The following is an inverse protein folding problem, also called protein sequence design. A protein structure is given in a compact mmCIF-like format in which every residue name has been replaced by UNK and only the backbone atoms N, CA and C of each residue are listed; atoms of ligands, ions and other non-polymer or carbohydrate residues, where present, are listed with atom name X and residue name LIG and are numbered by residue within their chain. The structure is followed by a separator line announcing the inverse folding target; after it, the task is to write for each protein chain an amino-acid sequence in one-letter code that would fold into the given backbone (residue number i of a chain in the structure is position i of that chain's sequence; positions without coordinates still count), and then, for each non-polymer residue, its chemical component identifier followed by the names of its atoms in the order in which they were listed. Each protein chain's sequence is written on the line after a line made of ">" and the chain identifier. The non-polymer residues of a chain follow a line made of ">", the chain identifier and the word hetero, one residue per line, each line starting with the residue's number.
data_IF_350874192485
#
_entry.id   IF_350874192485
#
_cell.length_a   1.000
_cell.length_b   1.000
_cell.length_c   1.000
_cell.angle_alpha   90.00
_cell.angle_beta   90.00
_cell.angle_gamma   90.00
#
_symmetry.space_group_name_H-M   'P 1'
#
loop_
_entity.id
_entity.type
_entity.pdbx_description
1 polymer ?
#
# COMPACT_ATOMS: atom_id res chain seq x y z
N UNK A 1 -26.38 -3.85 9.38
CA UNK A 1 -25.47 -2.43 9.22
C UNK A 1 -24.24 -3.43 8.87
N UNK A 2 -23.53 -3.54 8.48
CA UNK A 2 -22.16 -4.29 8.69
C UNK A 2 -21.27 -3.15 9.33
N UNK A 3 -20.63 -4.24 10.53
CA UNK A 3 -19.97 -3.42 11.81
C UNK A 3 -19.00 -2.17 11.12
N UNK A 4 -18.89 -1.32 11.75
CA UNK A 4 -17.93 -0.06 11.26
C UNK A 4 -16.27 -1.04 11.65
N UNK A 5 -16.04 -1.28 11.24
CA UNK A 5 -14.38 -1.63 11.38
C UNK A 5 -13.51 -0.39 12.23
N UNK A 6 -12.84 -0.65 13.34
CA UNK A 6 -12.21 0.55 13.43
C UNK A 6 -11.34 1.63 13.02
N UNK A 7 -11.16 2.91 13.33
CA UNK A 7 -10.31 3.65 12.02
C UNK A 7 -9.11 4.64 13.37
N UNK A 8 -8.37 4.70 13.09
CA UNK A 8 -7.36 4.65 14.34
C UNK A 8 -6.03 6.19 13.82
N UNK A 9 -6.45 7.10 14.04
CA UNK A 9 -5.67 8.39 13.76
C UNK A 9 -4.70 8.52 14.53
N UNK A 10 -3.37 8.12 13.84
CA UNK A 10 -1.95 8.56 14.47
C UNK A 10 -1.40 10.30 14.19
N UNK A 11 -1.85 10.88 15.38
CA UNK A 11 -1.17 12.35 15.16
C UNK A 11 -0.46 12.69 15.80
N UNK A 12 0.12 14.24 15.38
CA UNK A 12 1.33 15.19 16.52
C UNK A 12 1.89 15.90 15.39
N UNK A 13 3.08 16.37 16.25
CA UNK A 13 3.34 17.58 15.59
C UNK A 13 4.87 17.15 14.56
N UNK A 14 4.95 17.60 13.46
CA UNK A 14 6.08 17.25 12.61
C UNK A 14 7.73 16.61 13.11
N UNK A 15 7.84 15.88 12.79
CA UNK A 15 9.02 15.24 13.08
C UNK A 15 8.55 14.30 14.55
N UNK A 16 7.93 14.21 14.90
CA UNK A 16 7.22 13.28 16.36
C UNK A 16 7.84 11.41 15.97
N UNK A 17 7.97 11.13 15.03
CA UNK A 17 7.83 10.06 14.66
C UNK A 17 6.64 8.93 14.16
N UNK A 18 5.86 9.61 13.87
CA UNK A 18 4.34 9.07 13.58
C UNK A 18 4.59 7.71 12.61
N UNK A 19 5.02 8.37 11.34
CA UNK A 19 5.33 7.33 10.35
C UNK A 19 5.96 6.30 10.60
N UNK A 20 7.14 6.23 11.54
CA UNK A 20 7.76 4.83 12.02
C UNK A 20 7.11 4.09 13.01
N UNK A 21 6.25 5.14 14.06
CA UNK A 21 5.51 4.15 14.82
C UNK A 21 4.26 3.73 14.45
N UNK A 22 3.62 3.85 12.76
CA UNK A 22 2.62 3.07 12.52
C UNK A 22 3.20 2.23 11.85
N UNK A 23 4.46 2.23 11.19
CA UNK A 23 5.16 1.16 10.45
C UNK A 23 5.12 0.22 11.15
N UNK A 24 6.15 0.50 12.59
CA UNK A 24 6.38 -0.70 13.26
C UNK A 24 5.45 -0.80 14.09
N UNK A 25 4.40 -0.32 14.20
CA UNK A 25 3.16 -0.95 15.10
C UNK A 25 2.53 -1.84 13.88
N UNK A 26 2.25 -1.94 12.79
CA UNK A 26 1.80 -2.18 11.78
C UNK A 26 2.51 -3.60 11.53
N UNK A 27 4.10 -4.04 11.66
CA UNK A 27 4.59 -4.96 11.98
C UNK A 27 4.39 -5.85 13.02
N UNK A 28 4.15 -4.95 14.14
CA UNK A 28 3.70 -5.96 15.69
C UNK A 28 2.49 -6.49 15.69
N UNK A 29 1.70 -5.70 15.03
CA UNK A 29 0.41 -6.23 14.60
C UNK A 29 0.06 -7.53 13.51
N UNK A 30 0.41 -7.30 12.55
CA UNK A 30 1.24 -8.68 11.62
C UNK A 30 1.13 -10.04 12.21
N UNK A 31 2.68 -9.43 12.99
CA UNK A 31 3.26 -10.76 13.88
C UNK A 31 2.50 -11.20 14.98
N UNK A 32 1.09 -10.67 15.35
CA UNK A 32 0.11 -10.88 16.00
C UNK A 32 -1.54 -11.90 15.22
N UNK A 33 -0.95 -11.47 13.78
CA UNK A 33 -2.37 -12.27 13.09
C UNK A 33 -3.32 -11.04 13.49
N UNK A 34 -3.51 -9.99 13.59
CA UNK A 34 -4.06 -8.89 13.29
C UNK A 34 -4.62 -8.34 11.80
N UNK A 35 -5.33 -8.59 11.42
CA UNK A 35 -6.09 -8.08 9.93
C UNK A 35 -6.12 -6.61 9.94
N UNK A 36 -5.39 -5.55 9.29
CA UNK A 36 -5.31 -4.05 9.33
C UNK A 36 -4.60 -3.43 7.97
N UNK A 37 -5.06 -2.60 7.69
CA UNK A 37 -4.52 -1.67 6.85
C UNK A 37 -3.78 -0.18 7.37
N UNK A 38 -2.61 0.11 7.21
CA UNK A 38 -1.92 0.90 7.20
C UNK A 38 -2.12 2.09 6.03
N UNK A 39 -3.18 2.87 6.45
CA UNK A 39 -3.54 3.89 5.16
C UNK A 39 -2.33 5.41 5.18
N UNK A 40 -1.83 5.57 4.65
CA UNK A 40 -1.06 6.79 4.95
C UNK A 40 -2.01 7.87 4.23
N UNK A 41 -2.14 8.81 5.55
CA UNK A 41 -3.11 10.42 4.76
C UNK A 41 -2.15 11.48 4.89
N UNK A 42 -1.41 11.60 4.13
CA UNK A 42 -0.80 12.52 4.13
C UNK A 42 0.67 12.54 2.97
N UNK A 43 0.57 13.57 1.97
CA UNK A 43 1.11 13.24 0.59
C UNK A 43 2.32 13.77 0.96
N UNK A 44 3.13 13.58 2.00
CA UNK A 44 4.54 13.48 2.22
C UNK A 44 6.12 12.57 1.16
N UNK A 45 4.86 11.82 0.46
CA UNK A 45 5.99 11.00 0.05
C UNK A 45 7.10 9.91 0.83
N UNK A 46 6.53 9.64 1.76
CA UNK A 46 6.50 8.88 2.88
C UNK A 46 6.27 7.53 3.12
N UNK A 47 7.06 6.62 3.02
CA UNK A 47 5.95 4.44 3.20
C UNK A 47 6.97 4.02 3.93
N UNK A 48 6.41 2.62 4.16
CA UNK A 48 7.35 1.32 4.82
C UNK A 48 8.72 0.67 3.43
N UNK A 49 8.34 0.80 2.32
CA UNK A 49 9.21 0.97 0.97
C UNK A 49 10.51 1.38 1.71
N UNK A 50 10.28 3.07 1.96
CA UNK A 50 11.07 4.33 2.05
C UNK A 50 12.23 3.66 3.60
N UNK A 51 11.91 2.48 4.07
CA UNK A 51 12.65 2.39 5.04
C UNK A 51 13.61 0.89 5.00
N UNK A 52 12.95 -0.18 4.05
CA UNK A 52 13.82 -1.24 3.64
C UNK A 52 14.46 -0.97 2.22
N UNK A 53 14.51 -0.31 1.83
CA UNK A 53 15.24 0.09 0.34
C UNK A 53 16.51 1.22 0.80
N UNK A 54 17.45 1.20 -0.26
CA UNK A 54 18.72 1.46 -0.20
C UNK A 54 18.60 3.30 0.12
N UNK A 55 19.42 3.59 1.35
CA UNK A 55 18.67 5.35 1.26
C UNK A 55 18.77 6.11 0.41
N UNK A 56 20.11 6.15 -0.71
CA UNK A 56 19.96 6.86 -1.86
C UNK A 56 18.62 6.65 -3.08
N UNK A 57 18.50 5.36 -2.98
CA UNK A 57 16.99 4.62 -3.70
C UNK A 57 15.37 5.78 -2.97
N UNK A 58 15.51 5.67 -1.66
CA UNK A 58 14.82 5.67 -0.53
C UNK A 58 14.36 7.53 -0.66
N UNK A 59 15.84 7.94 -0.67
CA UNK A 59 15.53 9.74 -1.25
C UNK A 59 15.22 9.94 -2.60
N UNK A 60 15.57 9.35 -3.88
CA UNK A 60 14.70 9.55 -5.01
C UNK A 60 13.34 9.74 -5.17
N UNK A 61 13.40 8.26 -4.97
CA UNK A 61 11.58 7.87 -4.59
C UNK A 61 10.55 8.49 -3.39
N UNK A 62 11.37 8.74 -2.83
CA UNK A 62 10.79 9.93 -1.95
C UNK A 62 10.68 11.41 -2.09
N UNK A 63 11.49 11.75 -2.91
CA UNK A 63 10.84 13.22 -3.82
C UNK A 63 10.15 13.09 -4.54
N UNK A 64 9.87 11.77 -5.90
CA UNK A 64 9.27 11.76 -6.75
C UNK A 64 8.26 11.55 -6.19
N UNK A 65 7.89 11.36 -5.17
CA UNK A 65 6.19 10.75 -4.52
C UNK A 65 5.69 11.70 -3.09
N UNK A 66 6.12 12.93 -2.97
CA UNK A 66 5.98 13.83 -2.25
C UNK A 66 5.04 14.92 -3.12
N UNK A 67 3.89 15.12 -2.91
CA UNK A 67 2.95 16.15 -3.48
C UNK A 67 1.99 17.03 -2.50
N UNK A 68 1.56 17.98 -2.62
CA UNK A 68 0.45 19.04 -2.01
C UNK A 68 -0.39 18.43 -1.42
N UNK A 69 -1.40 18.98 -0.36
CA UNK A 69 -2.04 18.42 -0.09
C UNK A 69 -3.51 19.37 -1.34
N UNK A 70 -4.36 18.70 -1.67
CA UNK A 70 -5.46 18.77 -2.44
C UNK A 70 -6.58 18.57 -2.19
N UNK A 71 -7.68 19.24 -2.11
CA UNK A 71 -9.10 18.79 -1.53
C UNK A 71 -9.89 17.65 -2.47
N UNK A 72 -9.55 17.41 -3.17
CA UNK A 72 -9.61 16.15 -4.41
C UNK A 72 -9.01 14.79 -3.77
N UNK A 73 -7.85 15.00 -2.77
CA UNK A 73 -7.15 14.27 -2.58
C UNK A 73 -7.68 13.75 -0.65
N UNK A 74 -7.95 15.01 -0.36
CA UNK A 74 -8.36 15.11 1.14
C UNK A 74 -10.46 14.20 1.01
N UNK A 75 -11.53 14.49 0.20
CA UNK A 75 -12.16 13.92 -0.13
C UNK A 75 -11.67 12.84 -1.06
N UNK A 76 -10.75 12.16 -0.84
CA UNK A 76 -10.78 10.27 -1.45
C UNK A 76 -10.58 9.54 0.09
N UNK A 77 -9.52 10.20 0.77
CA UNK A 77 -8.94 9.76 1.33
C UNK A 77 -10.08 9.73 2.81
N UNK A 78 -10.55 11.04 2.73
CA UNK A 78 -12.12 10.88 3.36
C UNK A 78 -13.31 9.97 3.26
N UNK A 79 -13.61 9.34 2.09
CA UNK A 79 -14.50 8.44 1.82
C UNK A 79 -13.64 7.35 1.65
N UNK A 80 -12.73 6.57 1.51
CA UNK A 80 -12.15 5.60 1.88
C UNK A 80 -11.80 5.37 3.62
N UNK A 81 -11.99 6.21 4.11
CA UNK A 81 -11.78 5.67 5.52
C UNK A 81 -13.35 5.84 5.87
N UNK A 82 -14.25 6.64 5.55
CA UNK A 82 -15.53 6.43 5.93
C UNK A 82 -16.54 4.58 5.56
N UNK A 83 -15.43 4.45 4.17
CA UNK A 83 -16.50 3.35 3.68
C UNK A 83 -15.21 1.99 3.99
N UNK A 84 -14.35 2.12 4.77
CA UNK A 84 -13.42 1.26 5.16
C UNK A 84 -13.33 -0.71 5.19
N UNK A 85 -12.93 -0.85 4.86
CA UNK A 85 -13.43 -2.86 4.52
C UNK A 85 -12.45 -3.35 5.81
N UNK A 86 -11.55 -2.57 6.48
CA UNK A 86 -10.95 -3.08 7.53
C UNK A 86 -10.60 -2.58 8.33
N UNK A 87 -10.08 -3.17 9.69
CA UNK A 87 -9.14 -1.91 10.91
C UNK A 87 -8.07 -1.12 10.16
N UNK A 88 -8.45 -0.23 10.38
CA UNK A 88 -7.38 1.07 9.89
C UNK A 88 -6.37 2.07 10.75
N UNK A 89 -5.52 1.61 10.65
CA UNK A 89 -3.92 2.79 11.08
C UNK A 89 -3.89 3.93 10.00
N UNK A 90 -4.71 5.34 10.50
CA UNK A 90 -4.84 6.28 9.73
C UNK A 90 -3.51 7.50 9.99
N UNK A 91 -2.23 7.43 9.28
CA UNK A 91 -0.83 8.34 9.78
C UNK A 91 -1.35 9.68 9.36
N UNK A 92 -1.55 10.59 9.90
CA UNK A 92 -1.90 11.94 9.23
C UNK A 92 -0.55 12.81 9.55
N UNK A 93 -0.65 13.37 8.44
CA UNK A 93 0.51 14.62 8.47
C UNK A 93 0.68 15.84 9.48
N UNK A 94 1.98 15.93 9.85
CA UNK A 94 2.73 16.48 10.92
C UNK A 94 2.11 18.01 11.18
N UNK A 95 0.85 18.43 10.19
CA UNK A 95 0.42 19.78 10.98
C UNK A 95 -1.04 19.41 10.56
N UNK A 96 -2.07 20.25 11.68
CA UNK A 96 -3.19 20.74 11.42
C UNK A 96 -3.66 21.59 10.32
N UNK A 97 -5.09 20.87 9.84
CA UNK A 97 -5.24 21.26 8.74
C UNK A 97 -6.74 20.97 8.55
N UNK A 98 -7.98 21.84 7.68
CA UNK A 98 -9.02 21.32 7.60
C UNK A 98 -9.04 19.68 7.42
N UNK A 99 -8.05 18.94 6.24
CA UNK A 99 -8.48 18.20 5.71
C UNK A 99 -7.83 17.07 6.34
N UNK A 100 -7.12 17.26 7.99
CA UNK A 100 -6.96 16.63 9.13
C UNK A 100 -8.02 16.30 9.86
N UNK A 101 -8.59 17.67 10.29
CA UNK A 101 -10.32 17.58 11.03
C UNK A 101 -11.26 16.95 10.14
N UNK A 102 -11.15 16.99 8.43
CA UNK A 102 -12.34 15.74 8.14
C UNK A 102 -11.86 14.66 8.13
N UNK A 103 -10.41 14.03 8.18
CA UNK A 103 -10.46 12.74 8.43
C UNK A 103 -10.35 12.43 9.56
N UNK A 104 -10.25 13.03 10.53
CA UNK A 104 -10.91 12.97 12.05
C UNK A 104 -11.93 12.30 12.18
N UNK A 105 -13.20 13.11 11.76
CA UNK A 105 -14.56 12.77 11.98
C UNK A 105 -14.93 12.00 11.21
N UNK A 106 -13.90 10.81 10.50
CA UNK A 106 -14.23 9.78 10.03
C UNK A 106 -13.72 8.46 10.98
N UNK A 107 -13.05 8.90 11.81
CA UNK A 107 -11.90 7.94 12.63
C UNK A 107 -12.68 7.77 13.75
N UNK A 108 -11.68 6.64 14.52
CA UNK A 108 -12.81 6.35 15.61
C UNK A 108 -12.30 6.08 17.26
N UNK A 109 -10.73 6.33 16.90
CA UNK A 109 -9.71 6.18 17.96
C UNK A 109 -8.76 6.68 17.92
N UNK A 110 -8.06 7.72 18.55
CA UNK A 110 -6.70 8.21 17.82
C UNK A 110 -5.64 7.89 19.11
N UNK A 111 -4.22 7.87 18.77
CA UNK A 111 -2.62 7.75 19.43
C UNK A 111 -2.28 9.14 19.25
N UNK A 112 -2.02 9.74 20.03
CA UNK A 112 -1.18 11.29 19.87
C UNK A 112 0.46 10.53 20.27
N UNK A 113 1.09 11.38 19.67
CA UNK A 113 2.68 10.82 19.80
C UNK A 113 3.33 12.63 19.35
N UNK A 114 4.16 13.00 20.10
CA UNK A 114 4.96 14.42 19.53
C UNK A 114 6.72 13.54 20.48
N UNK A 115 7.93 14.85 19.62
CA UNK A 115 8.95 14.59 20.10
C UNK A 115 8.72 14.87 21.39
N UNK A 116 10.24 14.99 22.29
CA UNK A 116 10.29 15.90 23.65
C UNK A 116 10.49 16.89 23.47
N UNK A 117 9.49 17.73 24.41
CA UNK A 117 9.11 19.16 24.68
C UNK A 117 8.25 19.62 23.59
N UNK A 118 7.27 18.39 22.86
CA UNK A 118 6.62 19.22 21.94
C UNK A 118 5.11 19.38 22.12
N UNK A 119 4.76 20.39 21.17
CA UNK A 119 3.15 20.28 21.93
C UNK A 119 1.85 19.03 21.16
N UNK A 120 1.36 18.36 22.45
CA UNK A 120 0.04 17.65 21.97
C UNK A 120 -1.37 18.62 22.23
N UNK A 121 -1.17 19.70 22.78
CA UNK A 121 -2.35 20.08 23.27
C UNK A 121 -3.40 20.45 22.00
N UNK A 122 -2.76 21.28 20.64
CA UNK A 122 -3.77 21.09 19.47
C UNK A 122 -4.54 20.12 19.46
N UNK A 123 -3.42 18.82 19.46
CA UNK A 123 -4.15 17.84 18.58
C UNK A 123 -5.45 17.09 19.51
N UNK A 124 -4.79 17.19 20.70
CA UNK A 124 -5.89 16.73 22.07
C UNK A 124 -7.19 17.59 21.63
N UNK A 125 -7.22 18.91 21.23
CA UNK A 125 -8.03 19.95 21.29
C UNK A 125 -9.14 18.95 20.00
N UNK A 126 -8.43 18.29 19.03
CA UNK A 126 -9.12 17.76 17.63
C UNK A 126 -9.22 17.05 18.05
N UNK A 127 -9.09 15.95 18.70
CA UNK A 127 -9.54 14.35 19.30
C UNK A 127 -10.48 14.48 19.79
N UNK A 128 -10.67 15.54 20.94
CA UNK A 128 -12.00 16.30 21.53
C UNK A 128 -13.08 16.47 20.80
N UNK A 129 -12.71 17.29 20.31
CA UNK A 129 -13.75 17.81 19.10
C UNK A 129 -14.26 17.00 18.32
N UNK A 130 -13.45 16.53 17.95
CA UNK A 130 -14.52 15.18 16.85
C UNK A 130 -15.13 13.35 17.44
N UNK A 131 -14.84 13.98 18.55
CA UNK A 131 -15.57 12.92 19.73
C UNK A 131 -14.18 11.25 19.58
N UNK A 132 -13.35 11.03 19.07
CA UNK A 132 -12.28 10.48 18.88
C UNK A 132 -12.40 9.36 20.51
N UNK A 133 -11.91 8.25 20.61
CA UNK A 133 -11.62 7.65 21.69
C UNK A 133 -9.73 7.37 21.62
N UNK A 134 -9.50 8.61 22.77
CA UNK A 134 -7.86 8.51 22.52
C UNK A 134 -7.28 7.53 23.48
N UNK A 135 -6.59 6.38 22.77
CA UNK A 135 -6.14 5.60 23.01
C UNK A 135 -4.59 5.08 23.93
N UNK A 136 -3.89 6.60 23.38
CA UNK A 136 -2.79 6.73 23.74
C UNK A 136 -2.24 8.38 23.40
N UNK A 137 -1.62 8.50 24.32
CA UNK A 137 -0.76 9.98 24.43
C UNK A 137 0.56 9.82 24.86
N UNK A 138 1.60 9.84 23.60
CA UNK A 138 3.05 9.24 23.75
C UNK A 138 4.25 10.23 23.80
N UNK A 139 5.23 10.08 24.68
CA UNK A 139 6.42 10.98 23.77
C UNK A 139 7.63 10.09 22.98
N UNK A 140 7.47 10.28 22.20
CA UNK A 140 8.85 10.15 21.45
C UNK A 140 10.23 10.82 21.84
N UNK A 141 11.11 9.61 22.38
CA UNK A 141 12.37 9.90 22.86
C UNK A 141 13.75 9.16 22.18
N UNK A 142 14.13 9.48 21.00
CA UNK A 142 15.34 8.99 20.65
C UNK A 142 16.36 7.79 21.22
N UNK A 143 16.66 8.93 22.49
CA UNK A 143 17.61 7.93 23.15
C UNK A 143 16.97 7.44 24.76
N UNK A 144 15.74 7.97 25.08
CA UNK A 144 15.52 8.10 26.11
C UNK A 144 15.26 6.39 26.34
N UNK A 145 14.31 6.01 27.95
CA UNK A 145 14.25 5.37 28.78
C UNK A 145 13.19 4.69 28.24
N UNK A 146 12.52 3.77 27.23
CA UNK A 146 11.24 3.68 27.04
C UNK A 146 10.29 2.89 28.56
N UNK A 147 9.61 3.82 28.88
CA UNK A 147 8.33 3.68 30.10
C UNK A 147 7.24 4.16 29.97
N UNK A 148 6.26 3.36 30.52
CA UNK A 148 5.04 3.65 31.26
C UNK A 148 4.54 4.75 32.64
N UNK A 149 4.01 5.63 32.11
CA UNK A 149 3.50 6.74 33.27
C UNK A 149 1.92 6.40 33.56
N UNK A 150 1.12 5.85 32.79
CA UNK A 150 -0.01 5.02 33.01
C UNK A 150 -0.74 4.48 32.02
N UNK A 151 -0.76 3.14 32.60
CA UNK A 151 -1.71 1.81 31.63
C UNK A 151 -3.30 1.68 31.84
N UNK A 152 -3.75 2.44 32.85
CA UNK A 152 -5.20 2.70 32.87
C UNK A 152 -6.02 3.45 31.88
N UNK A 153 -7.15 3.18 31.45
CA UNK A 153 -7.65 4.42 30.59
C UNK A 153 -6.71 4.40 29.01
N UNK A 154 -6.71 6.16 29.17
CA UNK A 154 -5.48 6.58 28.39
C UNK A 154 -4.20 6.04 28.40
N UNK A 155 -3.53 5.63 27.57
CA UNK A 155 -2.03 4.76 27.75
C UNK A 155 -1.27 6.12 27.53
N UNK A 156 -0.37 6.51 28.76
CA UNK A 156 0.54 7.21 29.13
C UNK A 156 1.96 7.29 29.08
N UNK A 157 2.85 7.52 28.11
CA UNK A 157 4.43 6.88 28.66
C UNK A 157 5.66 7.72 27.17
N UNK A 158 6.57 7.02 27.32
CA UNK A 158 7.55 7.32 26.69
C UNK A 158 8.31 6.25 25.29
N UNK A 159 7.97 5.93 24.35
CA UNK A 159 8.35 5.41 23.65
C UNK A 159 9.98 5.95 23.15
N UNK A 160 11.20 5.21 23.03
CA UNK A 160 12.07 5.48 22.48
C UNK A 160 12.55 4.68 21.22
N UNK A 161 13.61 4.56 20.63
CA UNK A 161 14.33 4.17 19.56
C UNK A 161 13.34 3.83 18.09
N UNK A 162 12.30 5.30 17.57
CA UNK A 162 11.61 5.22 16.49
C UNK A 162 12.67 5.51 15.51
N UNK A 163 13.25 4.86 14.74
CA UNK A 163 14.12 5.29 13.86
C UNK A 163 13.88 4.18 12.78
N UNK A 164 14.89 3.87 11.75
CA UNK A 164 15.27 3.01 11.26
C UNK A 164 16.08 2.00 11.61
N UNK A 165 17.12 2.49 12.27
CA UNK A 165 18.08 1.98 12.91
C UNK A 165 17.99 1.58 14.42
N UNK A 166 16.96 1.88 14.93
CA UNK A 166 16.95 1.32 16.57
C UNK A 166 15.74 0.55 16.56
N UNK A 167 15.26 -0.10 17.64
CA UNK A 167 14.32 -0.67 17.87
C UNK A 167 13.29 -0.01 19.09
N UNK A 168 12.02 0.11 18.88
CA UNK A 168 10.71 0.74 19.65
C UNK A 168 10.54 -0.12 20.48
N UNK A 169 10.89 -1.71 20.63
CA UNK A 169 10.85 -2.73 21.84
C UNK A 169 10.97 -2.28 23.77
N UNK A 170 9.76 -2.26 23.90
CA UNK A 170 9.59 -1.78 25.39
C UNK A 170 8.26 -1.69 25.75
N UNK A 171 8.31 -1.34 27.34
CA UNK A 171 7.07 -1.51 27.61
C UNK A 171 5.75 -0.60 27.01
N UNK A 172 6.12 0.35 26.65
CA UNK A 172 5.10 1.68 26.42
C UNK A 172 4.45 0.87 24.74
N UNK A 173 5.42 0.68 23.67
CA UNK A 173 5.41 -0.19 22.84
C UNK A 173 4.53 -1.30 22.61
N UNK A 174 5.27 -1.95 23.75
CA UNK A 174 3.91 -3.05 23.87
C UNK A 174 2.70 -3.15 24.45
N UNK A 175 2.41 -2.59 25.10
CA UNK A 175 0.89 -2.13 26.16
C UNK A 175 0.37 -1.38 24.93
N UNK A 176 0.93 -0.46 23.95
CA UNK A 176 0.03 0.23 22.80
C UNK A 176 -0.31 -1.06 21.88
N UNK A 177 0.78 -1.62 21.17
CA UNK A 177 0.31 -2.64 20.34
C UNK A 177 -0.67 -3.50 21.10
N UNK A 178 -0.74 -3.76 22.23
CA UNK A 178 -1.45 -4.52 22.88
C UNK A 178 -3.03 -4.13 22.78
N UNK A 179 -2.91 -2.73 22.96
CA UNK A 179 -4.27 -1.92 22.90
C UNK A 179 -5.26 -2.31 21.91
N UNK A 180 -4.17 -1.83 20.65
CA UNK A 180 -4.48 -1.87 18.97
C UNK A 180 -4.75 -3.26 18.77
N UNK A 181 -4.37 -4.14 19.15
CA UNK A 181 -4.88 -5.12 18.57
C UNK A 181 -5.67 -6.24 19.01
N UNK A 182 -6.34 -5.54 20.13
CA UNK A 182 -7.62 -5.79 21.35
C UNK A 182 -8.89 -5.00 20.18
N UNK A 183 -8.37 -3.94 19.99
CA UNK A 183 -9.50 -2.93 19.19
C UNK A 183 -9.97 -3.11 17.75
N UNK A 184 -9.00 -4.01 17.28
CA UNK A 184 -8.33 -4.35 15.77
C UNK A 184 -8.96 -6.09 16.10
N UNK A 185 -9.73 -6.68 17.07
CA UNK A 185 -9.65 -8.34 17.55
C UNK A 185 -10.46 -8.78 16.41
N UNK A 186 -10.75 -8.94 15.52
CA UNK A 186 -11.27 -9.62 14.38
C UNK A 186 -10.92 -10.80 13.41
N UNK A 187 -11.43 -12.22 13.82
CA UNK A 187 -11.34 -13.50 12.98
C UNK A 187 -10.41 -13.00 11.73
N UNK A 188 -9.70 -13.53 11.28
CA UNK A 188 -9.14 -13.35 10.15
C UNK A 188 -9.69 -14.24 9.23
N UNK A 189 -10.88 -15.05 9.71
CA UNK A 189 -11.34 -16.40 8.43
C UNK A 189 -12.94 -15.50 8.66
N UNK A 190 -13.40 -14.88 9.51
CA UNK A 190 -14.85 -13.81 9.44
C UNK A 190 -14.65 -13.09 8.16
N UNK A 191 -13.26 -11.85 8.66
CA UNK A 191 -13.44 -11.17 7.81
C UNK A 191 -13.50 -11.51 6.13
N UNK A 192 -12.48 -12.24 6.49
CA UNK A 192 -12.46 -13.22 4.48
C UNK A 192 -13.66 -13.45 4.22
N UNK A 193 -14.37 -14.12 4.69
CA UNK A 193 -15.74 -14.51 4.52
C UNK A 193 -16.81 -13.46 4.44
N UNK A 194 -16.85 -12.77 4.98
CA UNK A 194 -17.33 -11.13 5.15
C UNK A 194 -17.00 -10.35 3.38
N UNK A 195 -15.68 -10.52 3.45
CA UNK A 195 -15.31 -10.05 1.86
C UNK A 195 -15.36 -10.84 0.67
N UNK A 196 -15.30 -12.39 0.93
CA UNK A 196 -15.85 -13.26 0.42
C UNK A 196 -17.17 -13.41 -0.55
N UNK A 197 -18.18 -12.59 0.51
CA UNK A 197 -19.64 -12.60 0.39
C UNK A 197 -19.74 -11.09 -0.67
N UNK A 198 -18.54 -10.38 -0.97
CA UNK A 198 -19.06 -9.10 -1.82
C UNK A 198 -18.02 -9.23 -3.12
N UNK A 199 -18.03 -10.46 -3.60
CA UNK A 199 -18.02 -10.48 -4.80
C UNK A 199 -18.48 -12.13 -5.40
N UNK A 200 -19.07 -11.98 -6.90
CA UNK A 200 -19.81 -13.18 -7.45
C UNK A 200 -18.73 -14.10 -8.52
N UNK A 201 -17.20 -13.36 -8.30
CA UNK A 201 -16.28 -14.46 -9.05
C UNK A 201 -15.99 -15.85 -8.17
N UNK A 202 -16.41 -16.81 -8.65
CA UNK A 202 -16.18 -18.70 -8.19
C UNK A 202 -14.84 -18.53 -7.48
N UNK A 203 -13.86 -18.53 -8.25
CA UNK A 203 -12.08 -18.98 -8.25
C UNK A 203 -11.50 -17.54 -7.18
N UNK A 204 -11.80 -17.61 -6.25
CA UNK A 204 -11.03 -16.56 -5.13
C UNK A 204 -9.67 -16.86 -4.55
N UNK A 205 -8.47 -16.27 -5.12
CA UNK A 205 -7.06 -16.83 -4.36
C UNK A 205 -7.13 -15.98 -3.21
N UNK A 206 -6.70 -16.85 -2.29
CA UNK A 206 -6.26 -16.09 -1.03
C UNK A 206 -4.68 -16.15 -1.26
N UNK A 207 -3.85 -15.26 -1.68
CA UNK A 207 -2.59 -15.26 -1.69
C UNK A 207 -1.67 -15.61 -0.40
N UNK A 208 -1.86 -15.50 0.91
CA UNK A 208 -1.43 -15.77 1.92
C UNK A 208 -1.66 -17.04 2.61
N UNK A 209 -2.62 -17.51 1.69
CA UNK A 209 -2.70 -19.08 2.54
C UNK A 209 -1.99 -20.19 1.28
N UNK A 210 -2.09 -21.39 1.57
CA UNK A 210 -1.49 -22.34 1.12
C UNK A 210 -2.32 -22.26 -0.13
N UNK A 211 -1.71 -22.57 -1.49
CA UNK A 211 -2.17 -23.04 -2.72
C UNK A 211 -1.51 -23.87 -3.46
N UNK A 212 -1.57 -24.92 -3.88
CA UNK A 212 -1.51 -25.81 -3.83
C UNK A 212 -0.31 -25.90 -5.26
N UNK A 213 0.83 -26.07 -5.81
CA UNK A 213 1.65 -26.67 -4.92
C UNK A 213 2.15 -25.86 -3.70
N UNK A 214 2.70 -24.70 -3.89
CA UNK A 214 2.84 -23.81 -2.72
C UNK A 214 2.67 -23.42 -1.53
N UNK A 215 3.52 -23.43 -0.89
CA UNK A 215 3.14 -23.52 0.77
C UNK A 215 2.02 -21.60 1.44
N UNK A 216 2.09 -21.69 2.38
CA UNK A 216 1.42 -20.60 2.66
C UNK A 216 2.83 -19.45 2.37
N UNK A 217 2.23 -18.69 2.11
CA UNK A 217 3.50 -17.05 1.95
C UNK A 217 2.71 -15.59 1.99
N UNK A 218 3.24 -14.75 3.67
CA UNK A 218 2.61 -13.70 4.13
C UNK A 218 3.31 -12.63 2.64
N UNK A 219 3.02 -11.64 2.89
CA UNK A 219 2.84 -10.96 1.68
C UNK A 219 4.50 -10.66 1.46
N UNK A 220 5.27 -10.57 2.06
CA UNK A 220 6.76 -10.79 1.63
C UNK A 220 7.74 -11.88 1.51
N UNK A 221 6.88 -12.85 1.75
CA UNK A 221 7.70 -14.14 1.66
C UNK A 221 7.61 -14.82 -0.01
N UNK A 222 6.92 -14.23 -0.53
CA UNK A 222 6.69 -14.62 -1.90
C UNK A 222 7.89 -14.10 -3.21
N UNK A 223 8.30 -15.07 -3.55
CA UNK A 223 9.11 -14.99 -4.72
C UNK A 223 9.04 -14.82 -5.91
N UNK A 224 9.89 -14.64 -6.89
CA UNK A 224 9.53 -14.23 -8.29
C UNK A 224 9.21 -16.19 -8.88
N UNK A 225 10.27 -16.63 -8.68
CA UNK A 225 10.54 -18.58 -9.08
C UNK A 225 8.68 -18.81 -8.39
N UNK A 226 7.88 -18.50 -7.75
CA UNK A 226 6.67 -19.00 -7.19
C UNK A 226 5.67 -18.68 -8.32
N UNK A 227 6.32 -17.54 -9.08
CA UNK A 227 4.41 -17.38 -9.91
C UNK A 227 4.47 -18.78 -10.86
N UNK A 228 5.74 -19.27 -12.03
CA UNK A 228 5.08 -20.27 -12.72
C UNK A 228 4.50 -21.76 -12.41
N UNK A 229 4.65 -22.37 -11.15
CA UNK A 229 4.23 -22.70 -10.54
C UNK A 229 2.62 -22.86 -9.90
N UNK A 230 2.50 -20.94 -9.57
CA UNK A 230 1.31 -21.11 -9.06
C UNK A 230 0.67 -20.79 -10.29
N UNK A 231 0.75 -20.17 -11.69
CA UNK A 231 -0.36 -20.01 -12.57
C UNK A 231 -0.26 -21.52 -13.06
N UNK A 232 1.19 -22.30 -13.21
CA UNK A 232 0.49 -23.41 -13.56
C UNK A 232 -0.40 -24.30 -13.34
N UNK A 233 -0.80 -24.44 -11.52
CA UNK A 233 -1.90 -24.79 -10.67
C UNK A 233 -3.70 -24.28 -10.92
N UNK A 234 -3.64 -23.00 -11.61
CA UNK A 234 -4.84 -22.78 -12.00
C UNK A 234 -5.68 -22.78 -13.12
N UNK A 235 -6.87 -23.06 -13.18
CA UNK A 235 -7.54 -23.23 -14.39
C UNK A 235 -7.28 -22.22 -15.11
N UNK A 236 -7.14 -22.51 -16.48
CA UNK A 236 -6.76 -21.58 -17.82
C UNK A 236 -8.55 -21.37 -18.17
N UNK A 237 -8.43 -19.18 -18.68
CA UNK A 237 -10.09 -18.94 -18.69
C UNK A 237 -11.20 -18.49 -18.11
N UNK A 238 -10.64 -19.12 -16.80
CA UNK A 238 -11.58 -18.60 -15.72
C UNK A 238 -11.66 -16.98 -15.52
N UNK A 239 -12.51 -16.69 -14.77
CA UNK A 239 -12.26 -15.38 -13.82
C UNK A 239 -12.02 -15.58 -12.84
N UNK A 240 -11.26 -14.52 -12.21
CA UNK A 240 -9.99 -14.66 -11.09
C UNK A 240 -10.44 -13.31 -9.98
N UNK A 241 -10.36 -13.84 -8.68
CA UNK A 241 -10.23 -13.21 -7.63
C UNK A 241 -9.56 -12.69 -7.10
N UNK A 242 -8.48 -12.27 -6.85
CA UNK A 242 -7.29 -11.91 -5.75
C UNK A 242 -7.64 -10.93 -3.89
N UNK A 243 -7.25 -12.00 -2.91
CA UNK A 243 -7.35 -11.59 -1.73
C UNK A 243 -6.40 -11.56 -1.24
N UNK A 244 -5.58 -10.48 -0.39
CA UNK A 244 -5.31 -10.89 0.75
C UNK A 244 -3.98 -10.03 0.33
N UNK A 245 -2.60 -9.62 1.01
CA UNK A 245 -1.22 -8.85 0.96
C UNK A 245 -0.40 -9.50 0.17
N UNK A 246 -0.05 -8.94 -0.60
CA UNK A 246 1.18 -9.71 -1.45
C UNK A 246 2.28 -8.56 -2.83
N UNK A 247 3.19 -9.06 -2.93
CA UNK A 247 4.21 -7.99 -3.73
C UNK A 247 3.09 -7.66 -5.23
N UNK A 248 3.15 -6.39 -5.92
CA UNK A 248 2.81 -6.02 -6.86
C UNK A 248 2.92 -6.84 -8.33
N UNK A 249 4.08 -7.27 -8.41
CA UNK A 249 4.12 -8.13 -9.69
C UNK A 249 3.35 -9.32 -9.51
N UNK A 250 2.65 -10.08 -8.10
CA UNK A 250 2.05 -11.04 -8.19
C UNK A 250 0.56 -10.61 -8.80
N UNK A 251 0.22 -9.48 -8.22
CA UNK A 251 -1.32 -9.39 -8.31
C UNK A 251 -1.26 -9.57 -9.85
N UNK A 252 -0.61 -8.45 -10.64
CA UNK A 252 -0.37 -8.03 -12.27
C UNK A 252 -0.29 -9.70 -13.04
N UNK A 253 1.01 -10.51 -12.41
CA UNK A 253 1.13 -12.04 -13.54
C UNK A 253 -0.32 -12.31 -13.04
N UNK A 254 -0.81 -12.39 -12.17
CA UNK A 254 -2.45 -13.29 -11.74
C UNK A 254 -3.72 -12.21 -12.94
N UNK A 255 -3.23 -10.98 -12.99
CA UNK A 255 -4.37 -10.05 -13.90
C UNK A 255 -4.14 -10.38 -15.59
N UNK A 256 -2.73 -10.80 -16.04
CA UNK A 256 -2.21 -11.19 -17.30
C UNK A 256 -2.71 -12.71 -17.21
N UNK A 257 -2.72 -13.20 -16.65
CA UNK A 257 -3.00 -14.71 -16.15
C UNK A 257 -4.44 -14.68 -16.93
N UNK A 258 -5.08 -14.44 -16.50
CA UNK A 258 -6.45 -14.34 -16.71
C UNK A 258 -7.11 -13.52 -17.74
N UNK A 259 -6.13 -12.87 -18.13
CA UNK A 259 -6.80 -11.78 -19.54
C UNK A 259 -7.37 -12.65 -20.57
N UNK A 260 -8.53 -12.79 -21.25
CA UNK A 260 -9.57 -11.65 -21.65
C UNK A 260 -10.47 -11.64 -20.06
N UNK A 261 -10.73 -12.51 -19.02
CA UNK A 261 -11.64 -13.27 -18.55
C UNK A 261 -11.23 -11.95 -17.28
N UNK A 262 -13.06 -12.03 -16.53
CA UNK A 262 -13.06 -10.85 -15.24
C UNK A 262 -12.39 -10.90 -14.81
N UNK A 263 -11.46 -10.05 -13.79
CA UNK A 263 -10.48 -10.08 -13.07
C UNK A 263 -10.80 -8.77 -11.91
N UNK A 264 -10.43 -9.50 -10.27
CA UNK A 264 -10.99 -8.43 -9.34
C UNK A 264 -9.51 -8.70 -8.35
N UNK A 265 -9.35 -7.35 -7.62
CA UNK A 265 -8.47 -7.28 -6.67
C UNK A 265 -9.33 -6.68 -5.21
N UNK A 266 -8.88 -7.58 -4.17
CA UNK A 266 -9.06 -6.85 -3.13
C UNK A 266 -8.38 -5.72 -2.63
N UNK A 267 -8.98 -4.25 -2.33
CA UNK A 267 -8.24 -2.88 -2.01
C UNK A 267 -8.80 -2.50 -1.06
N UNK A 268 -8.20 -2.62 0.19
CA UNK A 268 -8.76 -2.34 1.90
C UNK A 268 -9.84 -0.85 1.69
N UNK A 269 -9.35 0.01 0.76
CA UNK A 269 -10.20 1.15 0.68
C UNK A 269 -11.56 1.52 0.16
N UNK A 270 -11.13 -0.19 -1.04
CA UNK A 270 -12.67 0.33 -2.17
C UNK A 270 -13.22 -1.24 -2.28
N UNK A 271 -13.08 -2.29 -1.10
CA UNK A 271 -13.30 -3.65 -1.42
C UNK A 271 -12.78 -3.89 -2.66
N UNK A 272 -13.94 -4.92 -3.78
CA UNK A 272 -13.71 -5.59 -5.12
C UNK A 272 -13.21 -4.35 -5.52
N UNK A 273 -12.54 -4.54 -6.70
CA UNK A 273 -12.26 -3.55 -7.48
C UNK A 273 -11.76 -4.46 -8.70
N UNK A 274 -12.17 -3.98 -9.87
CA UNK A 274 -11.89 -4.49 -11.53
C UNK A 274 -10.78 -3.49 -12.10
N UNK A 275 -9.94 -4.16 -12.32
CA UNK A 275 -8.83 -3.24 -13.02
C UNK A 275 -9.07 -2.10 -14.22
N UNK A 276 -8.66 -0.91 -14.63
CA UNK A 276 -9.48 -0.39 -15.36
C UNK A 276 -8.82 -0.86 -16.36
N UNK A 277 -9.52 -0.71 -17.66
CA UNK A 277 -9.50 -0.68 -19.46
C UNK A 277 -8.71 0.29 -19.66
N UNK A 278 -7.51 0.10 -20.04
CA UNK A 278 -6.24 1.21 -20.54
C UNK A 278 -6.44 0.88 -21.94
N UNK A 279 -6.20 1.79 -22.63
CA UNK A 279 -5.72 1.68 -24.13
C UNK A 279 -4.67 2.31 -24.84
N UNK A 280 -4.16 1.62 -25.75
CA UNK A 280 -2.70 2.00 -26.35
C UNK A 280 -2.93 3.04 -27.35
N UNK A 281 -2.31 4.08 -27.19
CA UNK A 281 -2.66 5.87 -28.11
C UNK A 281 -2.07 6.55 -27.78
N UNK A 282 -2.04 7.53 -28.71
CA UNK A 282 -1.21 8.98 -28.31
C UNK A 282 -1.02 9.55 -27.22
N UNK A 283 -0.04 10.39 -26.82
CA UNK A 283 0.31 10.98 -25.80
C UNK A 283 -0.95 11.57 -24.63
N UNK A 284 -0.47 11.09 -23.81
CA UNK A 284 -1.79 11.18 -22.56
C UNK A 284 -2.31 12.88 -22.04
N UNK A 285 -3.34 12.74 -23.11
CA UNK A 285 -3.69 14.34 -22.85
C UNK A 285 -4.30 14.81 -21.27
N UNK A 286 -4.21 13.85 -20.68
CA UNK A 286 -5.02 13.71 -19.39
C UNK A 286 -4.10 14.06 -17.61
N UNK A 287 -3.53 15.18 -17.71
CA UNK A 287 -2.87 15.57 -16.27
C UNK A 287 -2.96 14.90 -14.82
N UNK A 288 -3.88 13.35 -15.29
CA UNK A 288 -3.97 12.60 -13.97
C UNK A 288 -2.84 11.69 -13.73
N UNK A 289 -2.22 11.40 -14.97
CA UNK A 289 -0.90 10.20 -15.22
C UNK A 289 0.13 10.60 -15.47
N UNK A 290 1.21 11.07 -14.78
CA UNK A 290 2.68 11.04 -15.78
C UNK A 290 3.18 9.96 -16.30
N UNK A 291 3.13 9.85 -17.56
CA UNK A 291 4.05 8.72 -17.98
C UNK A 291 5.37 9.20 -19.41
N UNK A 292 6.17 8.72 -19.11
CA UNK A 292 7.42 8.84 -19.49
C UNK A 292 7.90 7.56 -20.06
N UNK A 293 7.89 7.66 -21.51
CA UNK A 293 8.25 6.17 -22.12
C UNK A 293 10.00 6.49 -22.72
N UNK A 294 11.04 5.54 -22.27
CA UNK A 294 12.48 5.79 -23.14
C UNK A 294 12.77 4.01 -22.90
N UNK A 295 13.20 3.93 -24.40
CA UNK A 295 14.14 3.19 -25.20
C UNK A 295 15.15 2.85 -24.44
N UNK A 296 15.21 1.57 -23.25
CA UNK A 296 16.56 1.46 -22.43
C UNK A 296 17.62 0.67 -23.48
N UNK A 297 16.86 -0.18 -24.30
CA UNK A 297 17.40 -1.07 -25.46
C UNK A 297 17.12 -1.55 -26.82
N UNK A 298 17.08 -1.73 -27.49
CA UNK A 298 16.26 -1.76 -28.87
C UNK A 298 15.24 -2.65 -28.44
N UNK A 299 15.11 -3.60 -27.66
CA UNK A 299 14.52 -5.07 -27.30
C UNK A 299 13.61 -4.58 -26.16
N UNK A 300 13.87 -3.37 -25.89
CA UNK A 300 13.04 -2.84 -23.96
C UNK A 300 13.02 -1.47 -24.30
N UNK A 301 11.64 -1.80 -23.89
CA UNK A 301 11.60 0.16 -23.45
C UNK A 301 11.01 0.10 -21.84
N UNK A 302 11.25 1.11 -20.60
CA UNK A 302 10.75 1.64 -19.69
C UNK A 302 9.83 2.34 -19.87
N UNK A 303 8.64 2.47 -19.21
CA UNK A 303 7.64 3.05 -18.98
C UNK A 303 7.77 3.56 -17.39
N UNK A 304 8.29 4.86 -16.89
CA UNK A 304 7.74 5.34 -15.50
C UNK A 304 6.76 6.29 -15.79
N UNK A 305 5.82 5.81 -14.53
CA UNK A 305 4.46 6.17 -14.00
C UNK A 305 4.34 7.00 -12.89
N UNK A 306 3.89 8.11 -13.16
CA UNK A 306 3.60 8.77 -11.74
C UNK A 306 2.05 9.67 -11.30
N UNK A 307 1.70 9.31 -10.25
CA UNK A 307 0.46 10.22 -9.96
C UNK A 307 0.70 11.53 -9.75
N UNK A 308 0.79 12.55 -10.49
CA UNK A 308 1.40 13.94 -10.05
C UNK A 308 0.27 14.62 -8.55
N UNK A 309 -0.70 14.16 -8.66
CA UNK A 309 -2.37 14.10 -7.37
C UNK A 309 -1.76 13.50 -5.88
N UNK A 310 -0.67 12.55 -6.58
CA UNK A 310 -0.59 11.63 -5.56
C UNK A 310 -1.73 10.82 -5.17
N UNK A 311 -2.93 11.01 -5.90
CA UNK A 311 -4.02 10.00 -6.36
C UNK A 311 -4.63 9.47 -7.01
N UNK A 312 -5.56 8.43 -7.58
CA UNK A 312 -6.45 8.62 -8.38
C UNK A 312 -7.21 7.97 -7.94
N UNK A 313 -8.65 8.07 -8.06
CA UNK A 313 -10.26 7.34 -8.50
C UNK A 313 -9.89 6.40 -9.41
N UNK A 314 -10.65 4.99 -8.98
CA UNK A 314 -11.26 3.83 -10.03
C UNK A 314 -11.79 4.49 -11.41
N UNK A 315 -12.65 5.63 -10.95
CA UNK A 315 -13.44 5.98 -12.20
C UNK A 315 -12.99 6.87 -12.98
N UNK A 316 -11.60 7.72 -12.45
CA UNK A 316 -10.86 8.55 -12.97
C UNK A 316 -9.73 7.80 -14.12
N UNK A 317 -9.35 6.16 -13.71
CA UNK A 317 -8.63 5.06 -14.01
C UNK A 317 -9.52 4.83 -15.47
N UNK A 318 -10.81 4.76 -15.94
CA UNK A 318 -11.43 4.41 -16.77
C UNK A 318 -11.15 4.98 -17.99
N UNK A 319 -10.19 4.01 -19.26
CA UNK A 319 -10.68 4.65 -20.70
C UNK A 319 -8.90 5.48 -20.31
N UNK A 320 -8.44 5.70 -19.58
CA UNK A 320 -6.93 6.34 -19.84
C UNK A 320 -5.87 5.94 -20.79
N UNK A 321 -5.43 6.53 -21.87
CA UNK A 321 -4.39 6.51 -22.56
C UNK A 321 -2.94 6.12 -21.90
N UNK A 322 -1.80 4.87 -22.55
CA UNK A 322 -1.06 4.83 -22.76
C UNK A 322 -0.27 4.68 -23.45
N UNK A 323 1.29 4.88 -23.78
CA UNK A 323 2.25 5.05 -24.76
C UNK A 323 2.08 3.69 -25.47
N UNK A 324 2.04 3.22 -26.40
CA UNK A 324 2.19 2.31 -27.78
C UNK A 324 3.58 1.85 -27.13
N UNK A 325 4.22 0.98 -27.35
CA UNK A 325 5.70 0.43 -27.23
C UNK A 325 5.79 -0.53 -28.88
N UNK A 326 7.10 -0.21 -29.46
CA UNK A 326 7.43 -1.19 -30.94
C UNK A 326 6.94 -2.45 -30.15
N UNK A 327 6.73 -3.02 -31.76
CA UNK A 327 6.28 -4.64 -32.01
C UNK A 327 7.68 -5.17 -31.71
N UNK A 328 7.36 -6.62 -30.75
CA UNK A 328 8.53 -6.97 -30.53
C UNK A 328 9.28 -6.86 -29.22
N UNK A 329 8.89 -5.59 -28.79
CA UNK A 329 9.63 -5.46 -27.50
C UNK A 329 9.11 -5.51 -25.82
N UNK A 330 10.12 -5.76 -25.59
CA UNK A 330 9.36 -6.14 -24.23
C UNK A 330 9.46 -4.68 -23.18
N UNK A 331 8.16 -4.34 -22.79
CA UNK A 331 8.49 -3.38 -21.46
C UNK A 331 8.83 -3.59 -19.99
N UNK A 332 8.98 -2.61 -19.40
CA UNK A 332 9.42 -2.44 -18.09
C UNK A 332 8.53 -1.57 -17.77
N UNK A 333 7.35 -1.81 -16.50
CA UNK A 333 6.82 -0.61 -16.02
C UNK A 333 7.72 -0.18 -14.24
N UNK A 334 7.60 0.52 -14.06
CA UNK A 334 7.96 1.09 -13.32
C UNK A 334 7.54 2.68 -12.36
N UNK A 335 7.09 3.04 -11.40
CA UNK A 335 6.40 3.99 -10.95
C UNK A 335 5.96 3.86 -9.13
N UNK A 336 4.85 4.47 -9.20
CA UNK A 336 4.24 3.98 -7.93
C UNK A 336 2.49 4.22 -8.17
N UNK A 337 1.83 3.32 -8.47
CA UNK A 337 0.73 3.49 -8.44
C UNK A 337 -0.55 2.60 -7.62
N UNK A 338 -1.47 2.34 -7.55
CA UNK A 338 -2.12 1.38 -6.61
C UNK A 338 -2.32 0.04 -7.76
N UNK A 339 -2.07 -1.06 -6.71
CA UNK A 339 -1.87 -2.34 -7.35
C UNK A 339 -3.11 -2.90 -8.21
N UNK A 340 -4.19 -2.38 -8.12
CA UNK A 340 -5.70 -2.16 -9.12
C UNK A 340 -5.54 -1.44 -10.68
N UNK A 341 -4.26 -0.62 -10.25
CA UNK A 341 -3.77 0.50 -11.62
C UNK A 341 -2.66 -0.23 -12.49
N UNK A 342 -1.77 -1.18 -12.17
CA UNK A 342 -0.74 -2.27 -12.20
C UNK A 342 -1.78 -3.07 -13.27
N UNK A 343 -2.39 -3.48 -12.62
CA UNK A 343 -3.21 -4.52 -12.80
C UNK A 343 -3.65 -4.19 -14.35
N UNK A 344 -4.19 -3.22 -14.57
CA UNK A 344 -4.92 -2.52 -15.94
C UNK A 344 -3.51 -2.48 -17.12
N UNK A 345 -2.64 -1.74 -16.26
CA UNK A 345 -1.27 -1.85 -17.41
C UNK A 345 -0.98 -2.68 -17.83
N UNK A 346 -0.59 -4.11 -17.22
CA UNK A 346 0.06 -5.30 -17.65
C UNK A 346 -1.02 -5.86 -18.64
N UNK A 347 -2.22 -5.61 -18.54
CA UNK A 347 -3.40 -5.86 -19.15
C UNK A 347 -3.47 -5.11 -20.84
N UNK A 348 -3.13 -4.16 -20.13
CA UNK A 348 -3.10 -3.17 -21.97
C UNK A 348 -1.87 -3.67 -22.66
N UNK A 349 -0.55 -3.88 -22.29
CA UNK A 349 0.85 -4.14 -22.59
C UNK A 349 0.33 -5.77 -22.92
N UNK A 350 -0.60 -6.66 -22.82
CA UNK A 350 -0.66 -8.07 -23.28
C UNK A 350 0.07 -8.19 -24.62
N UNK A 351 0.00 -7.50 -24.93
CA UNK A 351 0.89 -8.10 -26.57
C UNK A 351 2.39 -7.29 -26.63
N UNK A 352 2.62 -6.89 -25.77
CA UNK A 352 4.61 -6.80 -25.63
C UNK A 352 4.94 -8.01 -25.76
N UNK A 353 6.29 -8.46 -25.70
CA UNK A 353 6.90 -9.51 -25.96
C UNK A 353 7.28 -10.09 -24.91
N UNK A 354 6.95 -9.17 -23.67
CA UNK A 354 7.07 -9.43 -22.32
C UNK A 354 6.66 -8.21 -21.16
N UNK A 355 5.92 -8.22 -20.14
CA UNK A 355 5.45 -7.52 -19.20
C UNK A 355 6.52 -7.84 -18.38
N UNK A 356 7.25 -6.71 -17.50
CA UNK A 356 8.06 -6.42 -16.21
C UNK A 356 7.60 -5.41 -15.17
N UNK A 357 7.66 -5.96 -13.93
CA UNK A 357 7.42 -4.85 -13.17
C UNK A 357 8.73 -4.67 -12.47
N UNK A 358 8.96 -3.45 -11.85
CA UNK A 358 10.24 -3.26 -11.43
C UNK A 358 10.29 -3.07 -10.11
N UNK A 359 11.73 -3.66 -9.32
CA UNK A 359 11.18 -3.71 -8.09
C UNK A 359 12.46 -3.06 -7.48
N UNK A 360 12.24 -1.65 -6.86
CA UNK A 360 13.19 -0.58 -6.35
C UNK A 360 14.08 -1.48 -5.23
N UNK A 361 13.80 -2.24 -4.36
CA UNK A 361 14.19 -3.07 -3.16
C UNK A 361 15.96 -3.62 -3.75
N UNK A 362 15.17 -4.64 -4.73
CA UNK A 362 16.60 -5.49 -5.42
C UNK A 362 17.13 -4.57 -6.89
N UNK A 363 16.63 -3.46 -7.35
CA UNK A 363 16.91 -3.16 -8.32
C UNK A 363 17.06 -3.71 -10.09
N UNK A 364 15.96 -4.18 -10.15
CA UNK A 364 15.65 -5.60 -10.84
C UNK A 364 14.09 -5.34 -11.55
N UNK A 365 13.62 -5.97 -12.42
CA UNK A 365 12.46 -6.46 -12.50
C UNK A 365 12.07 -7.89 -12.58
N UNK A 366 10.96 -7.97 -12.80
CA UNK A 366 10.32 -9.35 -12.78
C UNK A 366 9.49 -9.54 -13.87
N UNK A 367 9.53 -10.44 -15.00
CA UNK A 367 8.90 -10.90 -15.67
C UNK A 367 6.91 -11.54 -15.45
N UNK A 368 6.31 -10.77 -15.61
CA UNK A 368 4.93 -11.08 -15.29
C UNK A 368 3.78 -11.42 -16.35
N UNK A 369 4.08 -11.50 -17.34
CA UNK A 369 3.65 -11.84 -18.90
C UNK A 369 4.83 -12.26 -20.05
N UNK A 370 4.64 -13.35 -20.52
CA UNK A 370 5.58 -13.17 -21.54
C UNK A 370 4.73 -14.12 -23.02
N UNK A 371 5.42 -12.94 -23.95
CA UNK A 371 4.86 -13.86 -25.64
C UNK A 371 6.07 -14.30 -25.85
N UNK A 372 7.40 -14.09 -25.48
CA UNK A 372 8.71 -14.89 -25.91
C UNK A 372 9.19 -15.67 -24.68
N UNK A 373 9.28 -16.85 -25.07
CA UNK A 373 9.63 -18.06 -24.21
C UNK A 373 10.83 -18.36 -24.28
N UNK A 374 11.94 -17.23 -24.42
CA UNK A 374 13.42 -16.85 -23.81
C UNK A 374 13.40 -16.05 -22.51
N UNK A 375 12.00 -15.45 -22.79
CA UNK A 375 12.01 -14.68 -21.21
C UNK A 375 10.96 -15.40 -20.28
N UNK A 376 11.12 -16.31 -19.67
CA UNK A 376 10.22 -16.62 -18.96
C UNK A 376 9.27 -16.01 -17.86
N UNK A 377 8.13 -16.04 -17.39
CA UNK A 377 7.40 -15.22 -15.82
C UNK A 377 8.39 -15.72 -14.96
N UNK A 378 8.52 -14.90 -13.68
CA UNK A 378 9.15 -14.88 -12.82
C UNK A 378 10.44 -14.37 -13.32
N UNK A 379 11.25 -14.64 -14.48
CA UNK A 379 12.12 -14.21 -15.13
C UNK A 379 13.04 -12.39 -14.51
N UNK A 380 13.93 -12.28 -13.79
CA UNK A 380 14.35 -11.15 -13.67
C UNK A 380 15.02 -10.69 -14.63
N UNK A 381 15.14 -9.01 -14.91
CA UNK A 381 15.63 -7.85 -15.59
C UNK A 381 16.43 -7.28 -15.01
N UNK A 382 17.58 -7.04 -15.25
CA UNK A 382 18.56 -6.23 -14.46
C UNK A 382 18.16 -4.97 -15.55
N UNK A 383 18.50 -3.51 -14.30
CA UNK A 383 18.18 -2.43 -15.21
C UNK A 383 19.14 -1.67 -14.84
N UNK A 384 20.09 -0.68 -15.71
CA UNK A 384 21.09 0.09 -15.47
C UNK A 384 20.70 0.95 -14.52
N UNK A 385 21.31 1.15 -12.93
CA UNK A 385 20.61 2.14 -12.20
C UNK A 385 20.90 3.52 -13.37
N UNK A 386 19.67 4.42 -13.47
CA UNK A 386 19.01 5.60 -13.61
C UNK A 386 20.30 6.70 -12.63
N UNK A 387 21.57 6.89 -13.01
CA UNK A 387 22.36 8.28 -12.99
C UNK A 387 20.99 9.54 -13.01
N UNK A 388 20.31 9.51 -11.99
CA UNK A 388 19.60 10.96 -11.98
C UNK A 388 19.77 11.84 -11.03
#
# INVERSE_FOLDING_TARGET
>A
MAPLFPAILVGGPPHSGKSMLVYRLSQALRQRGVAHYALRASPDGEGGWSYESDPAIATALRRRAKTDWTPDLAVALHQAIAGRHLPLLVDAGGKLSAEIESLADVCTHAVLIAAQGGDLAPWRALIEGSGLVLVADLISDRYGVASIINATGVLYGVISGLTPELSPAGPCFAALASRIAQICAYSADELYRSHLALTDIELVLHIERAIYPLPPRDGNAWQPDDLLPLLASLPDGEPLAVYGAGPTWLYTALAAFSHPQRFEIFDARYGWISPPILTLGGDPRDAIISIAARTDRPDLTRVELALPRGYIEPEEAAGLTIPPIATGQGVVLDGRLPNWLWCGLVRAYADAAWVAIYRPRDNDAVIVHTNDLRQPIGGLIALALSHT
#
